data_IF_142360425719
#
_entry.id   IF_142360425719
#
_cell.length_a   1.000
_cell.length_b   1.000
_cell.length_c   1.000
_cell.angle_alpha   90.00
_cell.angle_beta   90.00
_cell.angle_gamma   90.00
#
_symmetry.space_group_name_H-M   'P 1'
#
loop_
_entity.id
_entity.type
_entity.pdbx_description
1 polymer ?
#
# COMPACT_ATOMS: atom_id res chain seq x y z
N UNK A 1 -6.87 -3.09 -77.67
CA UNK A 1 -6.31 -4.10 -78.43
C UNK A 1 -7.09 -5.39 -77.37
N UNK A 2 -7.82 -5.86 -78.53
CA UNK A 2 -8.10 -7.64 -77.92
C UNK A 2 -6.83 -8.64 -77.75
N UNK A 3 -6.97 -9.19 -76.97
CA UNK A 3 -7.33 -10.76 -77.74
C UNK A 3 -7.52 -11.77 -76.49
N UNK A 4 -8.90 -12.42 -77.37
CA UNK A 4 -9.35 -14.20 -76.67
C UNK A 4 -8.69 -15.15 -76.67
N UNK A 5 -9.26 -15.99 -75.84
CA UNK A 5 -9.86 -17.93 -75.96
C UNK A 5 -8.57 -18.30 -75.40
N UNK A 6 -8.65 -19.43 -75.00
CA UNK A 6 -9.36 -20.88 -75.14
C UNK A 6 -9.60 -21.77 -74.29
N UNK A 7 -10.95 -22.31 -74.50
CA UNK A 7 -11.43 -23.50 -72.67
C UNK A 7 -10.35 -24.75 -74.00
N UNK A 8 -9.83 -25.60 -72.53
CA UNK A 8 -10.33 -26.49 -72.64
C UNK A 8 -10.88 -27.51 -71.46
N UNK A 9 -11.67 -28.15 -71.36
CA UNK A 9 -12.27 -29.10 -70.34
C UNK A 9 -11.67 -30.35 -70.67
N UNK A 10 -11.98 -30.88 -69.25
CA UNK A 10 -11.25 -32.90 -68.91
C UNK A 10 -12.13 -32.49 -67.34
N UNK A 11 -13.14 -33.82 -67.58
CA UNK A 11 -13.78 -34.21 -66.15
C UNK A 11 -12.75 -35.37 -65.99
N UNK A 12 -12.40 -35.77 -64.65
CA UNK A 12 -12.18 -37.18 -64.40
C UNK A 12 -12.87 -36.84 -62.69
N UNK A 13 -13.84 -37.65 -62.59
CA UNK A 13 -14.25 -38.45 -61.01
C UNK A 13 -13.07 -39.06 -60.79
N UNK A 14 -12.66 -38.85 -59.39
CA UNK A 14 -12.16 -39.77 -58.60
C UNK A 14 -12.83 -39.79 -57.44
N UNK A 15 -13.48 -40.80 -56.61
CA UNK A 15 -13.99 -40.69 -55.33
C UNK A 15 -13.23 -41.08 -54.40
N UNK A 16 -12.47 -39.83 -53.61
CA UNK A 16 -11.86 -40.41 -52.28
C UNK A 16 -12.94 -40.15 -51.23
N UNK A 17 -13.42 -41.37 -50.40
CA UNK A 17 -13.94 -41.49 -48.94
C UNK A 17 -13.02 -40.85 -47.98
N UNK A 18 -13.50 -39.19 -48.00
CA UNK A 18 -12.65 -39.06 -46.23
C UNK A 18 -13.36 -39.83 -45.39
N UNK A 19 -12.44 -40.59 -44.31
CA UNK A 19 -13.28 -40.92 -43.03
C UNK A 19 -13.21 -39.77 -41.79
N UNK A 20 -13.81 -38.80 -41.64
CA UNK A 20 -13.55 -37.62 -40.43
C UNK A 20 -13.04 -38.20 -39.41
N UNK A 21 -11.88 -38.24 -39.25
CA UNK A 21 -11.71 -38.69 -37.63
C UNK A 21 -11.58 -37.47 -37.13
N UNK A 22 -12.48 -37.43 -35.52
CA UNK A 22 -13.12 -36.03 -34.90
C UNK A 22 -11.74 -36.35 -33.99
N UNK A 23 -10.49 -35.45 -34.09
CA UNK A 23 -9.70 -35.03 -33.21
C UNK A 23 -10.73 -34.55 -32.08
N UNK A 24 -11.20 -34.99 -30.80
CA UNK A 24 -11.54 -34.05 -29.71
C UNK A 24 -10.50 -34.01 -29.26
N UNK A 25 -9.88 -32.92 -29.77
CA UNK A 25 -8.55 -31.80 -28.72
C UNK A 25 -9.20 -31.68 -27.16
N UNK A 26 -8.81 -32.48 -26.22
CA UNK A 26 -9.33 -32.26 -24.88
C UNK A 26 -7.82 -31.14 -24.56
N UNK A 27 -8.76 -29.17 -24.14
CA UNK A 27 -7.92 -28.86 -23.74
C UNK A 27 -7.95 -28.85 -22.57
N UNK A 28 -6.47 -29.41 -21.70
CA UNK A 28 -6.38 -29.19 -20.54
C UNK A 28 -6.32 -27.58 -20.29
N UNK A 29 -7.16 -26.95 -19.77
CA UNK A 29 -6.95 -25.74 -19.27
C UNK A 29 -5.69 -26.20 -18.00
N UNK A 30 -4.86 -25.41 -18.23
CA UNK A 30 -3.95 -25.50 -16.98
C UNK A 30 -4.19 -25.10 -16.53
N UNK A 31 -5.18 -25.20 -15.19
CA UNK A 31 -5.52 -24.12 -14.10
C UNK A 31 -4.32 -23.27 -13.72
N UNK A 32 -4.38 -21.90 -14.10
CA UNK A 32 -3.34 -21.22 -13.42
C UNK A 32 -3.33 -21.37 -11.62
N UNK A 33 -2.47 -21.54 -11.21
CA UNK A 33 -2.32 -21.75 -9.48
C UNK A 33 -2.78 -20.79 -9.70
N UNK A 34 -3.69 -20.32 -8.61
CA UNK A 34 -4.59 -18.81 -8.04
C UNK A 34 -3.00 -19.18 -6.79
N UNK A 35 -2.60 -18.17 -7.04
CA UNK A 35 -1.24 -17.46 -5.88
C UNK A 35 -2.59 -17.30 -4.78
N UNK A 36 -2.74 -17.81 -4.09
CA UNK A 36 -3.25 -16.90 -2.72
C UNK A 36 -2.50 -15.73 -1.87
N UNK A 37 -3.35 -14.57 -1.66
CA UNK A 37 -2.81 -13.16 -1.24
C UNK A 37 -2.50 -14.30 0.39
N UNK A 38 -1.42 -13.05 0.20
CA UNK A 38 -0.56 -13.22 1.84
C UNK A 38 -0.09 -12.09 2.29
N UNK A 39 -1.46 -11.69 3.79
CA UNK A 39 -1.69 -10.18 4.44
C UNK A 39 -0.44 -10.74 5.51
N UNK A 40 0.35 -9.73 5.57
CA UNK A 40 1.62 -9.41 5.96
C UNK A 40 1.55 -8.34 7.40
N UNK A 41 2.10 -8.56 8.47
CA UNK A 41 1.76 -7.39 9.45
C UNK A 41 3.22 -7.71 10.33
N UNK A 42 3.55 -6.52 10.77
CA UNK A 42 4.96 -6.39 11.53
C UNK A 42 4.62 -6.75 12.96
N UNK A 43 5.56 -6.92 13.76
CA UNK A 43 5.28 -7.02 15.48
C UNK A 43 5.62 -5.67 15.82
N UNK A 44 6.76 -4.87 15.42
CA UNK A 44 7.21 -3.75 15.89
C UNK A 44 7.76 -4.12 16.97
N UNK A 45 8.39 -5.19 17.34
CA UNK A 45 9.10 -5.68 18.68
C UNK A 45 10.14 -4.88 19.06
N UNK A 46 10.54 -3.72 19.72
CA UNK A 46 11.60 -3.18 20.33
C UNK A 46 12.83 -4.25 20.60
N UNK A 47 12.66 -5.52 21.11
CA UNK A 47 13.58 -6.61 21.93
C UNK A 47 13.93 -7.38 20.55
N UNK A 48 13.39 -7.78 19.47
CA UNK A 48 13.42 -7.94 18.32
C UNK A 48 11.91 -8.06 17.17
N UNK A 49 12.40 -7.71 16.57
CA UNK A 49 10.99 -7.23 15.12
C UNK A 49 11.05 -8.94 14.44
N UNK A 50 9.50 -8.85 14.16
CA UNK A 50 9.48 -10.10 13.49
C UNK A 50 8.15 -9.62 12.17
N UNK A 51 8.25 -10.23 10.67
CA UNK A 51 6.58 -10.48 10.56
C UNK A 51 6.04 -11.43 10.61
N UNK A 52 4.76 -11.59 10.69
CA UNK A 52 3.65 -12.35 10.63
C UNK A 52 2.87 -12.11 9.22
N UNK A 53 3.21 -13.47 9.01
CA UNK A 53 2.55 -13.55 7.61
C UNK A 53 1.06 -14.83 7.90
N UNK A 54 0.01 -14.20 7.34
CA UNK A 54 -1.29 -14.83 7.23
C UNK A 54 -1.42 -15.12 5.55
N UNK A 55 -2.19 -16.53 5.39
CA UNK A 55 -2.70 -16.73 4.33
C UNK A 55 -4.16 -16.58 4.09
N UNK A 56 -4.17 -15.46 3.16
CA UNK A 56 -5.95 -15.33 2.99
C UNK A 56 -6.54 -16.71 1.98
N UNK A 57 -7.47 -17.34 2.54
CA UNK A 57 -8.13 -18.30 1.47
C UNK A 57 -9.73 -17.59 0.92
N UNK A 58 -9.86 -17.48 -0.27
CA UNK A 58 -11.44 -16.77 -0.54
C UNK A 58 -11.80 -17.95 -1.06
N UNK A 59 -12.01 -19.11 -0.75
CA UNK A 59 -12.66 -20.25 -1.47
C UNK A 59 -13.29 -21.05 -0.38
N UNK A 60 -14.78 -20.96 -1.04
CA UNK A 60 -15.77 -21.45 0.42
C UNK A 60 -15.75 -20.38 1.47
N UNK A 61 -16.14 -20.87 2.75
CA UNK A 61 -15.87 -19.79 3.58
C UNK A 61 -14.65 -19.17 4.07
N UNK A 62 -14.64 -18.03 3.43
CA UNK A 62 -12.92 -17.16 3.50
C UNK A 62 -12.60 -16.97 5.33
N UNK A 63 -11.48 -17.58 5.02
CA UNK A 63 -10.59 -17.60 6.38
C UNK A 63 -8.66 -16.64 6.21
N UNK A 64 -8.23 -16.24 7.33
CA UNK A 64 -6.96 -15.74 7.69
C UNK A 64 -6.13 -16.41 8.33
N UNK A 65 -5.29 -17.56 7.98
CA UNK A 65 -4.60 -18.30 8.31
C UNK A 65 -3.15 -18.07 8.58
N UNK A 66 -2.94 -18.04 10.05
CA UNK A 66 -1.31 -17.95 10.29
C UNK A 66 -0.61 -18.87 9.63
N UNK A 67 0.35 -18.50 8.60
CA UNK A 67 1.39 -19.11 8.01
C UNK A 67 2.63 -19.31 8.70
N UNK A 68 2.95 -18.40 8.75
CA UNK A 68 4.55 -17.93 9.64
C UNK A 68 5.09 -16.83 10.47
N UNK A 69 6.02 -16.90 10.90
CA UNK A 69 6.54 -15.79 11.71
C UNK A 69 7.89 -15.84 11.38
N UNK A 70 8.37 -14.83 11.10
CA UNK A 70 10.26 -14.42 10.30
C UNK A 70 10.48 -13.55 11.41
N UNK A 71 11.30 -13.72 12.48
CA UNK A 71 12.61 -12.31 12.72
C UNK A 71 13.11 -11.76 11.65
N UNK A 72 13.09 -10.61 11.91
CA UNK A 72 13.62 -9.42 10.49
C UNK A 72 14.81 -9.60 10.84
N UNK A 73 15.72 -9.88 12.01
CA UNK A 73 17.06 -9.21 11.84
C UNK A 73 17.04 -8.35 12.70
N UNK A 74 16.26 -7.15 12.76
CA UNK A 74 16.67 -5.82 13.34
C UNK A 74 15.47 -5.96 14.69
N UNK A 75 15.71 -4.61 15.05
CA UNK A 75 14.34 -4.44 16.41
C UNK A 75 13.37 -3.20 15.72
N UNK A 76 12.20 -3.41 16.06
CA UNK A 76 11.10 -2.78 16.18
C UNK A 76 11.12 -1.37 16.86
N UNK A 77 9.96 -0.98 17.51
CA UNK A 77 9.99 0.25 18.06
C UNK A 77 9.46 1.60 17.75
N UNK A 78 8.94 1.39 16.77
CA UNK A 78 8.33 2.56 15.65
C UNK A 78 7.09 2.81 16.71
N UNK A 79 6.37 4.28 16.79
CA UNK A 79 5.75 4.92 17.20
C UNK A 79 4.36 4.38 16.15
N UNK A 80 3.11 4.52 16.55
CA UNK A 80 1.99 4.84 15.82
C UNK A 80 2.21 5.37 14.17
N UNK A 81 3.12 4.80 13.39
CA UNK A 81 3.32 5.24 12.26
C UNK A 81 2.81 4.49 10.52
N UNK A 82 2.26 5.28 9.54
CA UNK A 82 1.86 4.27 8.85
C UNK A 82 2.88 4.01 7.76
N UNK A 83 2.74 2.83 7.12
CA UNK A 83 3.59 2.54 5.91
C UNK A 83 4.89 1.68 6.87
N UNK A 84 5.30 1.51 7.55
CA UNK A 84 6.45 0.48 8.28
C UNK A 84 6.80 -0.81 7.40
N UNK A 85 5.61 -0.93 6.73
CA UNK A 85 5.88 -2.50 5.95
C UNK A 85 4.99 -2.21 4.87
N UNK A 86 5.56 -1.95 3.50
CA UNK A 86 5.15 -1.90 2.25
C UNK A 86 5.66 -3.02 1.38
N UNK A 87 4.64 -3.52 0.11
CA UNK A 87 5.16 -4.47 -0.84
C UNK A 87 4.95 -3.91 -2.04
N UNK A 88 5.58 -4.40 -2.95
CA UNK A 88 6.06 -3.78 -4.41
C UNK A 88 5.48 -5.29 -5.49
N UNK A 89 5.03 -5.77 -6.05
CA UNK A 89 4.70 -7.28 -6.80
C UNK A 89 5.27 -8.30 -5.78
N UNK A 90 6.14 -9.15 -5.78
CA UNK A 90 7.32 -10.07 -5.33
C UNK A 90 7.92 -9.07 -4.07
N UNK A 91 8.32 -8.41 -4.05
CA UNK A 91 9.62 -7.61 -3.06
C UNK A 91 8.42 -6.53 -2.09
N UNK A 92 9.43 -6.60 -1.16
CA UNK A 92 8.42 -5.79 0.04
C UNK A 92 10.06 -5.39 1.14
N UNK A 93 9.02 -4.90 2.05
CA UNK A 93 10.40 -4.19 2.97
C UNK A 93 9.80 -3.58 4.16
N UNK A 94 10.15 -4.07 5.16
CA UNK A 94 10.00 -3.71 6.55
C UNK A 94 11.07 -2.92 7.56
N UNK A 95 10.46 -1.93 7.56
CA UNK A 95 11.78 -0.86 9.44
C UNK A 95 12.04 -1.63 9.95
N UNK A 96 13.09 -1.75 10.58
CA UNK A 96 13.25 -1.71 12.05
C UNK A 96 14.24 -0.42 12.96
N UNK A 97 12.80 -0.11 13.08
CA UNK A 97 13.37 1.19 13.85
C UNK A 97 14.18 1.23 14.92
N UNK A 98 14.21 0.31 16.07
CA UNK A 98 15.60 0.35 16.94
C UNK A 98 17.20 0.13 16.65
N UNK A 99 17.09 -0.75 15.27
CA UNK A 99 17.81 -1.20 14.86
C UNK A 99 18.88 0.32 13.19
N UNK A 100 17.76 0.87 13.03
CA UNK A 100 17.95 1.95 12.03
C UNK A 100 18.85 1.02 10.27
N UNK A 101 17.91 0.11 10.40
CA UNK A 101 17.65 -0.85 9.01
C UNK A 101 16.11 -1.22 8.84
N UNK A 102 16.54 -1.99 7.42
CA UNK A 102 15.54 -2.30 6.87
C UNK A 102 15.60 -3.67 6.47
N UNK A 103 14.49 -4.93 6.54
CA UNK A 103 14.81 -5.93 6.04
C UNK A 103 13.66 -6.02 4.89
N UNK A 104 14.53 -6.60 3.81
CA UNK A 104 13.92 -7.26 2.47
C UNK A 104 13.16 -8.05 2.68
N UNK A 105 11.79 -8.23 1.94
CA UNK A 105 11.47 -9.38 1.79
C UNK A 105 11.10 -9.81 0.97
N UNK A 106 10.84 -11.20 0.29
CA UNK A 106 10.68 -11.70 -0.98
C UNK A 106 9.68 -12.90 -1.01
N UNK A 107 8.98 -12.46 -1.63
CA UNK A 107 7.54 -13.59 -1.74
C UNK A 107 7.93 -14.72 -2.69
N UNK A 108 8.08 -16.07 -2.33
CA UNK A 108 7.72 -17.08 -3.49
C UNK A 108 6.72 -17.43 -3.12
N UNK A 109 5.77 -17.54 -3.66
CA UNK A 109 4.56 -18.39 -4.26
C UNK A 109 3.51 -17.97 -2.88
N UNK A 110 3.80 -19.17 -1.96
CA UNK A 110 2.65 -18.77 -0.57
C UNK A 110 3.07 -18.35 0.26
N UNK A 111 5.35 -18.23 0.42
CA UNK A 111 5.71 -17.83 1.95
C UNK A 111 6.46 -16.69 1.65
N UNK A 112 7.24 -15.74 2.54
CA UNK A 112 7.62 -15.08 2.81
C UNK A 112 9.21 -15.31 3.00
N UNK A 113 10.27 -14.93 2.97
CA UNK A 113 11.37 -14.67 2.59
C UNK A 113 12.33 -13.50 3.54
N UNK A 114 12.77 -13.49 4.59
CA UNK A 114 14.28 -12.15 5.27
C UNK A 114 14.53 -12.65 3.99
N UNK A 115 14.98 -11.35 3.19
CA UNK A 115 16.38 -11.26 2.37
C UNK A 115 17.53 -10.09 3.32
N UNK A 116 18.09 -9.14 2.36
CA UNK A 116 18.92 -8.58 3.14
C UNK A 116 18.74 -7.51 3.61
N UNK A 117 19.48 -7.12 4.36
CA UNK A 117 19.39 -5.98 5.20
C UNK A 117 19.92 -4.82 4.96
N UNK A 118 19.26 -3.66 4.88
CA UNK A 118 19.59 -2.34 4.07
C UNK A 118 19.91 -1.40 5.91
N UNK A 119 21.22 -0.89 5.79
CA UNK A 119 21.48 0.06 6.92
C UNK A 119 20.99 1.20 6.05
N UNK A 120 20.16 1.85 6.68
CA UNK A 120 20.45 3.83 6.20
C UNK A 120 21.46 4.35 6.98
N UNK A 121 22.07 5.70 5.90
CA UNK A 121 22.84 5.90 6.22
C UNK A 121 22.98 6.93 7.72
N UNK A 122 24.51 7.33 7.93
CA UNK A 122 24.79 7.35 9.40
C UNK A 122 24.08 8.57 9.80
N UNK A 123 23.37 9.81 9.03
CA UNK A 123 22.50 10.75 9.48
C UNK A 123 21.49 10.48 9.49
N UNK A 124 20.99 9.23 9.11
CA UNK A 124 19.40 8.63 9.00
C UNK A 124 19.08 7.98 9.80
N UNK A 125 18.66 8.38 10.94
CA UNK A 125 17.89 7.27 11.89
C UNK A 125 16.79 7.10 11.85
N UNK A 126 16.10 6.02 12.98
CA UNK A 126 14.88 5.30 13.20
C UNK A 126 14.01 5.63 12.09
N UNK A 127 13.99 4.61 11.36
CA UNK A 127 13.29 4.67 10.33
C UNK A 127 11.83 4.33 10.80
N UNK A 128 10.82 5.61 10.13
CA UNK A 128 9.30 5.54 10.76
C UNK A 128 8.61 5.12 9.77
N UNK A 129 8.88 5.39 8.73
CA UNK A 129 7.71 4.51 7.27
C UNK A 129 8.70 4.50 6.24
N UNK A 130 8.04 3.65 5.47
CA UNK A 130 8.76 3.15 4.05
C UNK A 130 7.83 3.51 2.78
N UNK A 131 7.75 3.71 1.51
CA UNK A 131 7.82 3.74 0.61
C UNK A 131 8.51 2.96 -0.62
N UNK A 132 7.54 1.56 -1.37
CA UNK A 132 8.54 1.50 -2.63
C UNK A 132 7.94 1.43 -4.04
N UNK A 133 8.77 1.76 -4.82
CA UNK A 133 8.39 1.87 -6.40
C UNK A 133 9.14 0.26 -6.76
N UNK A 134 9.11 0.25 -8.54
CA UNK A 134 9.95 -0.90 -9.00
C UNK A 134 11.19 -0.74 -8.46
N UNK A 135 11.38 0.29 -8.47
CA UNK A 135 13.45 0.51 -8.46
C UNK A 135 14.15 1.37 -7.44
N UNK A 136 13.40 1.72 -6.20
CA UNK A 136 13.35 2.34 -5.21
C UNK A 136 12.69 1.76 -4.21
N UNK A 137 13.53 1.87 -2.57
CA UNK A 137 13.72 2.13 -1.60
C UNK A 137 13.31 3.77 -1.02
N UNK A 138 12.31 4.20 -0.42
CA UNK A 138 12.48 5.21 0.16
C UNK A 138 11.97 4.70 1.89
N UNK A 139 12.88 5.93 2.31
CA UNK A 139 12.85 5.72 4.26
C UNK A 139 12.61 6.90 4.65
N UNK A 140 12.20 7.29 5.48
CA UNK A 140 11.96 8.63 6.19
C UNK A 140 12.40 8.08 7.87
N UNK A 141 13.55 8.38 8.10
CA UNK A 141 13.84 8.55 9.54
C UNK A 141 12.90 9.68 10.46
N UNK A 142 13.42 9.58 11.41
CA UNK A 142 12.96 11.01 13.00
C UNK A 142 12.84 11.95 12.19
N UNK A 143 13.70 12.63 11.71
CA UNK A 143 14.52 14.28 10.98
C UNK A 143 15.03 14.00 9.30
N UNK A 144 14.95 13.03 8.53
CA UNK A 144 15.83 12.60 7.57
C UNK A 144 14.64 11.51 6.49
N UNK A 145 14.82 12.29 5.12
CA UNK A 145 14.53 11.09 4.35
C UNK A 145 15.24 10.79 3.79
N UNK A 146 15.76 9.25 2.46
CA UNK A 146 16.76 8.73 1.74
C UNK A 146 16.16 8.09 1.19
N UNK A 147 16.79 7.61 -0.01
CA UNK A 147 16.62 6.70 -1.28
C UNK A 147 17.51 5.65 -1.39
N UNK A 148 17.42 4.23 -1.92
CA UNK A 148 18.20 3.24 -2.16
C UNK A 148 17.56 2.79 -2.91
N UNK A 149 18.68 2.39 -4.39
CA UNK A 149 18.28 1.44 -5.78
C UNK A 149 17.53 0.26 -4.96
N UNK A 150 16.81 -0.37 -5.60
CA UNK A 150 15.57 -1.79 -5.11
C UNK A 150 15.80 -2.32 -6.12
N UNK A 151 16.07 -3.72 -5.79
CA UNK A 151 16.37 -4.63 -4.41
C UNK A 151 17.94 -4.13 -3.89
N UNK A 152 18.92 -3.67 -4.91
CA UNK A 152 20.00 -3.55 -4.35
C UNK A 152 20.73 -2.83 -3.25
N UNK A 153 19.84 -2.30 -2.99
CA UNK A 153 19.61 -1.56 -1.39
C UNK A 153 20.89 -1.03 -1.10
N UNK A 154 21.94 -0.36 -1.97
CA UNK A 154 22.81 0.74 -2.07
C UNK A 154 21.70 2.38 -2.00
N UNK A 155 22.13 3.35 -1.15
CA UNK A 155 22.30 4.87 -1.14
C UNK A 155 22.07 5.52 -2.33
N UNK A 156 20.67 5.78 -3.16
CA UNK A 156 20.77 6.58 -4.03
C UNK A 156 19.97 7.76 -4.11
N UNK A 157 20.61 9.01 -4.26
CA UNK A 157 20.67 10.18 -3.89
C UNK A 157 20.84 11.08 -2.93
N UNK A 158 20.61 11.90 -2.19
CA UNK A 158 21.39 13.12 -1.22
C UNK A 158 20.35 12.21 -0.02
N UNK A 159 20.76 12.32 1.20
CA UNK A 159 20.07 12.55 2.11
C UNK A 159 19.57 13.74 2.96
N UNK A 160 17.96 13.60 2.91
CA UNK A 160 17.46 15.10 2.90
C UNK A 160 16.97 15.44 4.73
N UNK A 161 17.41 15.97 5.08
CA UNK A 161 17.50 16.83 5.80
C UNK A 161 15.86 17.30 6.49
N UNK A 162 14.95 17.26 7.19
CA UNK A 162 13.96 17.75 7.15
C UNK A 162 13.96 18.74 8.60
N UNK A 163 12.68 19.15 8.47
CA UNK A 163 12.91 20.53 9.46
C UNK A 163 12.75 20.02 10.95
N UNK A 164 12.07 19.15 11.32
CA UNK A 164 12.30 18.52 12.45
C UNK A 164 11.72 17.06 13.10
N UNK A 165 12.31 17.00 14.25
CA UNK A 165 12.26 14.94 13.96
C UNK A 165 10.96 14.57 14.39
N UNK A 166 10.13 14.84 13.63
CA UNK A 166 8.35 14.51 13.88
C UNK A 166 7.40 13.99 12.60
N UNK A 167 8.81 12.70 11.38
CA UNK A 167 8.67 12.48 10.44
C UNK A 167 7.62 11.33 10.90
N UNK A 168 6.16 11.37 9.89
CA UNK A 168 5.17 10.53 10.18
C UNK A 168 5.26 9.60 9.08
N UNK A 169 4.80 9.89 7.88
CA UNK A 169 5.11 8.99 6.35
C UNK A 169 5.41 9.75 5.59
N UNK A 170 6.31 8.54 4.77
CA UNK A 170 6.73 8.89 3.60
C UNK A 170 5.48 7.84 2.49
N UNK A 171 5.78 8.86 1.37
CA UNK A 171 4.26 8.45 0.22
C UNK A 171 5.13 8.89 -0.80
N UNK A 172 5.00 7.92 -1.89
CA UNK A 172 5.87 8.34 -3.52
C UNK A 172 4.89 8.41 -4.83
N UNK A 173 4.87 9.50 -5.57
CA UNK A 173 3.92 10.26 -6.61
C UNK A 173 4.95 10.21 -7.76
N UNK A 174 4.44 10.20 -8.53
CA UNK A 174 5.55 9.75 -10.31
C UNK A 174 6.35 10.83 -10.39
N UNK A 175 6.59 12.22 -9.75
CA UNK A 175 7.10 13.10 -9.97
C UNK A 175 7.87 13.54 -8.79
N UNK A 176 7.41 13.44 -7.73
CA UNK A 176 7.75 13.62 -6.41
C UNK A 176 7.22 12.87 -5.38
N UNK A 177 7.93 13.10 -4.14
CA UNK A 177 7.54 12.27 -2.48
C UNK A 177 6.64 13.29 -1.75
N UNK A 178 6.14 12.60 -1.09
CA UNK A 178 5.69 13.86 0.12
C UNK A 178 6.22 13.19 2.19
N UNK A 179 6.25 13.78 2.57
CA UNK A 179 6.44 13.49 3.63
C UNK A 179 5.52 14.04 4.66
N UNK A 180 4.81 13.40 5.34
CA UNK A 180 3.95 13.94 6.97
C UNK A 180 4.53 14.12 7.58
N UNK A 181 4.66 15.20 8.56
CA UNK A 181 5.00 15.33 9.85
C UNK A 181 3.50 15.77 10.70
N UNK A 182 4.03 15.06 12.20
CA UNK A 182 2.76 14.91 12.83
C UNK A 182 3.10 16.59 13.88
N UNK A 183 4.24 16.82 13.28
CA UNK A 183 4.13 18.82 14.22
C UNK A 183 3.40 19.58 13.26
N UNK A 184 2.94 19.05 12.46
CA UNK A 184 1.78 19.79 11.32
C UNK A 184 2.05 20.21 9.78
N UNK A 185 3.44 19.85 9.62
CA UNK A 185 3.43 20.47 8.36
C UNK A 185 3.81 18.79 7.04
N UNK A 186 3.37 19.53 5.99
CA UNK A 186 3.55 18.79 4.69
C UNK A 186 4.62 19.22 4.00
N UNK A 187 5.62 18.11 3.75
CA UNK A 187 6.70 18.58 3.00
C UNK A 187 6.84 17.98 1.65
N UNK A 188 6.79 18.27 0.40
CA UNK A 188 7.44 17.51 -0.43
C UNK A 188 8.55 17.47 -1.47
N UNK A 189 9.01 16.30 -1.49
CA UNK A 189 10.54 16.37 -1.86
C UNK A 189 10.23 15.85 -3.22
N UNK A 190 11.38 16.76 -4.37
CA UNK A 190 11.21 16.04 -5.99
C UNK A 190 12.54 14.67 -5.88
N UNK A 191 11.68 14.22 -7.16
CA UNK A 191 12.55 13.31 -7.65
C UNK A 191 13.70 13.37 -8.74
N UNK A 192 14.57 12.54 -8.71
CA UNK A 192 15.19 13.29 -10.22
C UNK A 192 13.84 12.38 -11.56
N UNK A 193 14.31 13.03 -12.48
CA UNK A 193 13.46 12.44 -13.23
C UNK A 193 13.77 11.42 -14.37
N UNK A 194 15.46 10.98 -14.28
CA UNK A 194 15.93 9.90 -14.89
C UNK A 194 15.61 8.60 -14.25
N UNK A 195 15.78 8.68 -13.12
CA UNK A 195 15.59 7.12 -12.67
C UNK A 195 15.01 7.13 -11.16
N UNK A 196 14.32 8.58 -10.66
CA UNK A 196 12.91 8.47 -9.67
C UNK A 196 13.88 8.05 -7.91
N UNK A 197 14.95 8.60 -7.50
CA UNK A 197 15.73 8.96 -6.51
C UNK A 197 15.56 10.52 -6.35
N UNK A 198 15.70 10.41 -4.67
CA UNK A 198 15.07 11.97 -4.06
C UNK A 198 16.41 12.61 -4.91
N UNK A 199 16.23 13.64 -5.43
CA UNK A 199 17.13 14.57 -6.11
C UNK A 199 17.17 16.34 -5.06
N UNK A 200 16.79 16.55 -3.93
CA UNK A 200 17.19 17.83 -3.22
C UNK A 200 16.45 18.02 -2.07
N UNK A 201 16.48 18.95 -1.49
CA UNK A 201 15.74 19.24 -0.32
C UNK A 201 14.36 19.77 -0.01
N UNK A 202 13.90 19.30 0.26
CA UNK A 202 12.40 19.07 0.75
C UNK A 202 12.10 20.68 0.72
N UNK A 203 10.50 20.96 0.32
CA UNK A 203 9.65 22.38 0.47
C UNK A 203 8.33 22.26 0.96
N UNK A 204 7.89 22.77 2.03
CA UNK A 204 6.75 23.04 2.57
C UNK A 204 5.67 23.20 1.94
N UNK A 205 4.70 22.58 1.82
CA UNK A 205 3.22 22.90 1.09
C UNK A 205 2.65 23.28 2.34
N UNK A 206 1.86 25.31 2.15
CA UNK A 206 0.89 25.52 2.57
C UNK A 206 -0.07 24.99 3.01
N UNK A 207 -0.28 24.43 4.05
CA UNK A 207 -1.93 23.96 4.54
C UNK A 207 -2.95 25.12 5.06
N UNK A 208 -3.99 24.83 4.94
CA UNK A 208 -5.19 25.69 5.47
C UNK A 208 -4.70 26.22 6.80
N UNK A 209 -4.83 27.61 6.84
CA UNK A 209 -4.58 28.59 8.52
C UNK A 209 -5.53 27.81 9.53
N UNK A 210 -6.87 28.18 8.92
CA UNK A 210 -8.00 27.66 9.69
C UNK A 210 -8.25 26.42 10.25
N UNK A 211 -7.32 24.96 9.88
CA UNK A 211 -7.51 23.74 9.72
C UNK A 211 -6.91 23.40 10.85
N UNK A 212 -6.71 22.95 12.05
CA UNK A 212 -5.88 22.17 12.76
C UNK A 212 -5.05 20.85 12.22
N UNK A 213 -4.64 20.94 11.07
CA UNK A 213 -4.58 19.81 10.18
C UNK A 213 -2.70 19.00 10.78
N UNK A 214 -2.66 18.00 11.20
CA UNK A 214 -1.73 17.48 11.62
C UNK A 214 -1.86 16.03 10.27
N UNK A 215 -0.99 15.91 9.46
CA UNK A 215 -0.53 15.03 8.56
C UNK A 215 -0.11 13.85 8.91
N UNK A 216 -1.07 12.76 8.94
CA UNK A 216 -0.07 11.67 9.34
C UNK A 216 -0.18 10.52 8.43
N UNK A 217 -1.16 10.07 8.04
CA UNK A 217 -1.35 8.76 6.75
C UNK A 217 -1.10 9.69 5.33
N UNK A 218 -0.27 8.94 4.56
CA UNK A 218 -0.34 9.45 2.82
C UNK A 218 -0.24 8.75 2.13
N UNK A 219 -0.70 8.66 0.74
CA UNK A 219 -0.94 7.70 -0.50
C UNK A 219 -1.10 8.56 -1.80
N UNK A 220 -0.31 7.95 -2.99
CA UNK A 220 -0.57 8.65 -4.00
C UNK A 220 -1.51 7.94 -5.17
N UNK A 221 -1.99 8.64 -5.64
CA UNK A 221 -2.90 8.35 -7.26
C UNK A 221 -2.00 9.74 -7.67
N UNK A 222 -1.29 8.91 -8.71
CA UNK A 222 -0.70 9.64 -9.79
C UNK A 222 0.58 10.96 -9.08
N UNK A 223 0.42 11.81 -9.93
CA UNK A 223 0.76 13.07 -8.92
C UNK A 223 -0.31 13.39 -7.48
N UNK A 224 -1.14 12.75 -7.62
CA UNK A 224 -1.95 13.49 -6.74
C UNK A 224 -2.12 12.73 -5.07
N UNK A 225 -1.56 13.63 -4.19
CA UNK A 225 -1.70 12.94 -3.20
C UNK A 225 -2.71 13.24 -1.93
N UNK A 226 -3.36 12.41 -1.62
CA UNK A 226 -4.10 11.90 -0.46
C UNK A 226 -3.71 11.69 1.02
N UNK A 227 -4.20 12.76 1.75
CA UNK A 227 -3.32 12.21 3.24
C UNK A 227 -4.27 13.16 3.98
N UNK A 228 -4.70 12.17 5.44
CA UNK A 228 -5.36 12.79 6.22
C UNK A 228 -4.70 13.31 7.56
N UNK A 229 -5.29 14.66 7.84
CA UNK A 229 -4.91 15.85 8.86
C UNK A 229 -5.95 14.89 10.40
N UNK A 230 -5.14 14.06 11.01
CA UNK A 230 -5.40 13.55 12.36
C UNK A 230 -6.41 14.59 13.40
N UNK A 231 -6.13 15.79 13.39
CA UNK A 231 -6.67 16.39 14.49
C UNK A 231 -8.05 17.29 13.83
N UNK A 232 -8.39 16.68 12.85
CA UNK A 232 -9.31 17.41 12.27
C UNK A 232 -10.25 16.20 12.00
N UNK A 233 -11.45 16.58 12.79
CA UNK A 233 -12.73 15.41 12.93
C UNK A 233 -13.19 15.48 11.59
N UNK A 234 -12.91 14.49 11.11
CA UNK A 234 -13.53 13.64 9.85
C UNK A 234 -13.66 14.47 8.41
N UNK A 235 -12.10 14.43 8.68
CA UNK A 235 -11.77 15.22 6.88
C UNK A 235 -10.45 14.52 6.41
N UNK A 236 -10.47 14.38 5.34
CA UNK A 236 -9.49 13.78 4.34
C UNK A 236 -9.41 15.22 3.61
N UNK A 237 -7.96 15.11 2.69
CA UNK A 237 -7.33 16.36 1.84
C UNK A 237 -6.68 15.61 0.42
N UNK A 238 -7.05 16.02 -0.45
CA UNK A 238 -6.26 15.97 -1.41
C UNK A 238 -5.07 17.64 -1.99
N UNK A 239 -3.47 17.36 -2.36
CA UNK A 239 -2.99 18.14 -2.81
C UNK A 239 -2.36 17.41 -3.79
N UNK A 240 -2.56 18.59 -5.04
CA UNK A 240 -2.09 18.31 -6.19
C UNK A 240 -0.49 18.88 -6.43
N UNK A 241 -0.09 18.34 -7.65
CA UNK A 241 1.20 18.70 -8.00
C UNK A 241 1.62 20.16 -8.04
N UNK A 242 0.80 21.01 -7.65
CA UNK A 242 1.57 22.61 -7.45
C UNK A 242 1.34 22.60 -6.37
N UNK A 243 0.60 21.80 -5.09
CA UNK A 243 0.91 22.09 -3.44
C UNK A 243 -0.44 22.52 -3.74
N UNK A 244 -1.27 22.53 -4.15
CA UNK A 244 -2.85 23.49 -3.80
C UNK A 244 -3.62 22.04 -2.92
N UNK A 245 -4.44 22.72 -1.62
CA UNK A 245 -4.63 21.81 -0.85
C UNK A 245 -6.29 21.63 -1.00
N UNK A 246 -6.84 20.74 -1.06
CA UNK A 246 -8.55 20.35 -0.79
C UNK A 246 -8.55 20.02 0.11
N UNK A 247 -9.05 20.34 1.16
CA UNK A 247 -10.12 19.62 2.22
C UNK A 247 -11.40 18.96 1.68
N UNK A 248 -11.04 18.04 2.20
CA UNK A 248 -12.76 17.11 2.61
C UNK A 248 -13.49 17.08 3.47
N UNK A 249 -14.52 17.86 3.45
CA UNK A 249 -15.06 17.52 4.89
C UNK A 249 -15.80 15.70 5.48
N UNK A 250 -15.60 15.34 6.24
CA UNK A 250 -15.79 13.91 6.69
C UNK A 250 -17.43 14.13 7.02
N UNK A 251 -17.78 13.14 7.71
CA UNK A 251 -19.43 13.06 8.30
C UNK A 251 -19.57 13.64 9.31
N UNK A 252 -20.90 14.10 9.35
CA UNK A 252 -21.05 14.99 10.62
C UNK A 252 -20.70 14.82 11.66
N UNK A 253 -21.48 15.76 12.99
CA UNK A 253 -20.35 15.46 14.39
C UNK A 253 -21.17 14.10 14.95
N UNK A 254 -22.39 13.35 14.71
CA UNK A 254 -23.10 12.12 14.81
C UNK A 254 -22.00 10.93 14.69
N UNK A 255 -21.31 11.01 13.84
CA UNK A 255 -20.54 9.73 13.48
C UNK A 255 -18.56 9.96 14.12
N UNK A 256 -18.57 8.85 14.99
CA UNK A 256 -17.06 9.18 15.89
C UNK A 256 -16.03 8.66 14.77
N UNK A 257 -15.78 9.34 14.19
CA UNK A 257 -14.79 9.28 12.63
C UNK A 257 -13.52 9.99 13.03
N UNK A 258 -13.30 10.15 14.79
CA UNK A 258 -12.27 11.50 15.08
C UNK A 258 -10.76 10.54 14.93
N UNK A 259 -9.86 11.57 14.07
CA UNK A 259 -8.40 11.17 14.15
C UNK A 259 -8.41 10.13 13.26
N UNK A 260 -8.61 10.86 11.48
CA UNK A 260 -8.25 9.87 10.67
C UNK A 260 -6.59 9.82 10.36
N UNK A 261 -5.87 8.38 10.69
CA UNK A 261 -4.54 8.61 11.21
C UNK A 261 -3.88 8.18 9.84
N UNK A 262 -4.39 6.72 9.01
CA UNK A 262 -3.68 6.39 8.30
C UNK A 262 -4.64 6.53 6.79
N UNK A 263 -4.18 6.35 5.75
CA UNK A 263 -5.28 6.44 3.96
C UNK A 263 -4.56 4.89 3.37
N UNK A 264 -5.50 4.60 2.55
CA UNK A 264 -5.22 3.66 1.66
C UNK A 264 -5.82 4.18 0.07
N UNK A 265 -5.52 4.17 -1.33
CA UNK A 265 -5.65 4.66 -2.28
C UNK A 265 -6.66 2.99 -2.86
N UNK A 266 -7.73 3.33 -2.70
CA UNK A 266 -8.82 2.37 -3.31
C UNK A 266 -9.18 2.56 -5.04
N UNK A 267 -10.36 1.73 -5.26
CA UNK A 267 -10.28 2.01 -7.15
C UNK A 267 -10.97 3.21 -7.81
N UNK A 268 -10.52 3.18 -8.60
CA UNK A 268 -11.03 4.74 -9.25
C UNK A 268 -10.76 6.13 -8.68
N UNK A 269 -11.83 6.55 -8.15
CA UNK A 269 -11.62 7.70 -7.29
C UNK A 269 -11.88 7.49 -5.68
N UNK A 270 -12.27 6.40 -4.90
CA UNK A 270 -11.86 5.83 -3.81
C UNK A 270 -10.96 5.96 -3.01
N UNK A 271 -10.91 6.50 -1.71
CA UNK A 271 -10.01 6.65 -1.00
C UNK A 271 -10.86 6.41 0.63
N UNK A 272 -9.38 5.17 1.18
CA UNK A 272 -10.36 5.02 2.77
C UNK A 272 -9.24 5.19 3.51
N UNK A 273 -9.73 5.70 5.03
CA UNK A 273 -9.25 6.02 5.99
C UNK A 273 -9.33 5.42 7.39
N UNK A 274 -7.90 5.03 7.89
CA UNK A 274 -8.15 4.45 9.14
C UNK A 274 -8.22 5.53 10.45
N UNK A 275 -9.76 5.35 11.04
CA UNK A 275 -9.79 6.26 12.14
C UNK A 275 -9.36 5.76 13.25
N UNK A 276 -8.60 6.31 14.20
CA UNK A 276 -8.23 6.20 15.52
C UNK A 276 -8.02 7.47 16.30
N UNK A 277 -8.32 7.15 17.29
CA UNK A 277 -9.46 6.29 17.83
C UNK A 277 -11.00 5.97 17.98
N UNK A 278 -11.33 6.99 16.08
CA UNK A 278 -12.58 6.19 16.01
C UNK A 278 -13.12 4.81 15.89
N UNK A 279 -12.37 4.04 15.83
CA UNK A 279 -12.38 2.30 15.79
C UNK A 279 -13.25 2.21 14.17
N UNK A 280 -12.60 2.93 13.44
CA UNK A 280 -13.92 2.72 12.05
C UNK A 280 -12.89 2.82 10.78
N UNK A 281 -13.65 2.66 9.22
CA UNK A 281 -12.54 2.79 8.14
C UNK A 281 -13.37 3.81 7.49
N UNK A 282 -13.18 5.18 7.04
CA UNK A 282 -13.85 6.02 6.78
C UNK A 282 -13.75 5.80 4.90
N UNK A 283 -15.08 6.05 3.78
CA UNK A 283 -14.56 5.98 2.71
C UNK A 283 -14.58 7.31 2.05
N UNK A 284 -14.13 8.00 1.05
CA UNK A 284 -14.01 8.72 0.39
C UNK A 284 -13.56 8.89 -0.94
N UNK A 285 -14.92 9.35 -1.73
CA UNK A 285 -14.56 9.95 -3.35
C UNK A 285 -13.82 11.12 -3.26
N UNK A 286 -13.07 11.41 -4.26
CA UNK A 286 -12.32 12.62 -4.55
C UNK A 286 -12.09 12.41 -6.16
N UNK A 287 -11.83 13.06 -6.49
CA UNK A 287 -11.20 13.94 -7.80
C UNK A 287 -10.36 14.98 -7.66
N UNK A 288 -9.68 15.17 -8.76
CA UNK A 288 -8.74 16.45 -8.94
C UNK A 288 -9.14 17.67 -8.16
N UNK A 289 -10.43 18.19 -8.01
CA UNK A 289 -10.97 19.52 -7.93
C UNK A 289 -11.90 19.02 -6.55
N UNK A 290 -12.06 18.15 -5.91
CA UNK A 290 -12.82 17.84 -4.68
C UNK A 290 -13.17 16.76 -4.37
N UNK A 291 -14.14 16.25 -3.17
CA UNK A 291 -14.84 14.84 -3.51
C UNK A 291 -15.54 15.42 -2.15
N UNK A 292 -16.16 13.84 -1.34
CA UNK A 292 -17.20 14.01 -0.51
C UNK A 292 -16.37 12.93 0.17
N UNK A 293 -17.26 12.66 1.89
CA UNK A 293 -16.88 11.59 2.40
C UNK A 293 -18.54 10.64 2.29
N UNK A 294 -18.52 9.41 2.17
CA UNK A 294 -19.72 8.64 1.45
C UNK A 294 -20.16 7.86 2.84
N UNK A 295 -19.42 6.64 3.73
CA UNK A 295 -19.68 6.40 4.63
C UNK A 295 -18.49 6.07 5.93
N UNK A 296 -18.68 5.24 6.92
CA UNK A 296 -17.76 4.58 7.78
C UNK A 296 -18.21 3.49 7.68
N UNK A 297 -17.26 2.27 7.83
CA UNK A 297 -17.57 0.60 8.20
C UNK A 297 -16.39 0.75 9.84
N UNK A 298 -17.68 0.17 10.48
CA UNK A 298 -16.73 0.15 12.35
C UNK A 298 -16.16 -1.17 12.20
N UNK A 299 -14.97 -0.85 12.94
CA UNK A 299 -14.52 -1.87 13.64
C UNK A 299 -14.30 -2.06 15.21
N UNK A 300 -14.00 -3.47 15.72
CA UNK A 300 -14.17 -4.00 16.76
C UNK A 300 -12.89 -3.16 17.38
N UNK A 301 -12.26 -2.04 17.24
CA UNK A 301 -11.25 -1.24 18.01
C UNK A 301 -10.34 -0.58 16.84
N UNK A 302 -9.33 0.31 17.70
CA UNK A 302 -8.28 1.20 16.48
C UNK A 302 -7.65 0.56 15.98
N UNK A 303 -7.61 1.04 14.93
CA UNK A 303 -7.05 0.52 13.63
C UNK A 303 -5.36 1.82 13.87
N UNK A 304 -4.53 1.00 13.65
CA UNK A 304 -2.87 0.94 13.92
C UNK A 304 -2.32 1.12 12.04
N UNK A 305 -2.67 0.60 11.19
CA UNK A 305 -2.51 0.92 9.73
C UNK A 305 -3.33 0.14 8.86
N UNK A 306 -3.65 0.56 7.67
CA UNK A 306 -4.51 0.25 6.33
C UNK A 306 -4.01 -0.19 5.03
N UNK A 307 -4.06 -1.12 4.09
CA UNK A 307 -3.58 -0.92 2.94
C UNK A 307 -5.31 -1.37 1.78
N UNK A 308 -4.36 -1.43 0.49
CA UNK A 308 -5.02 -2.12 -0.38
C UNK A 308 -4.25 -2.76 -1.42
N UNK A 309 -5.10 -4.01 -1.75
CA UNK A 309 -4.03 -4.98 -2.72
C UNK A 309 -3.94 -4.03 -3.65
N UNK A 310 -3.27 -4.85 -4.81
CA UNK A 310 -2.62 -4.22 -6.18
C UNK A 310 -3.78 -4.51 -7.00
N UNK A 311 -4.18 -5.44 -6.70
CA UNK A 311 -5.29 -5.88 -7.54
C UNK A 311 -6.76 -5.04 -7.19
N UNK A 312 -6.26 -4.00 -6.27
CA UNK A 312 -7.97 -3.75 -5.52
C UNK A 312 -9.04 -4.07 -5.09
N UNK A 313 -9.04 -5.45 -4.97
CA UNK A 313 -10.01 -6.34 -4.32
C UNK A 313 -9.67 -6.36 -2.94
N UNK A 314 -8.96 -6.12 -2.38
CA UNK A 314 -8.78 -6.24 -1.03
C UNK A 314 -8.24 -5.27 -0.26
N UNK A 315 -9.02 -4.99 1.00
CA UNK A 315 -8.24 -3.79 1.69
C UNK A 315 -8.25 -4.64 3.20
N UNK A 316 -6.85 -4.86 3.36
CA UNK A 316 -6.16 -5.42 4.91
C UNK A 316 -5.88 -4.06 6.25
N UNK A 317 -6.40 -3.95 7.25
CA UNK A 317 -6.31 -3.57 8.51
C UNK A 317 -6.20 -4.05 9.55
N UNK A 318 -5.24 -3.43 10.26
CA UNK A 318 -4.34 -3.68 11.52
C UNK A 318 -4.97 -3.27 12.62
N UNK A 319 -5.70 -4.21 13.73
CA UNK A 319 -6.51 -2.72 14.79
C UNK A 319 -6.13 -3.33 15.69
N UNK A 320 -6.30 -2.19 16.68
CA UNK A 320 -6.16 -2.93 18.38
C UNK A 320 -7.64 -2.99 19.08
N UNK A 321 -7.68 -3.72 19.55
CA UNK A 321 -8.90 -4.38 20.85
C UNK A 321 -8.18 -4.50 22.15
N UNK A 322 -8.48 -3.59 23.15
CA UNK A 322 -8.01 -3.90 24.51
C UNK A 322 -6.29 -3.32 24.51
N UNK A 323 -5.52 -4.85 24.82
CA UNK A 323 -4.20 -5.11 25.06
C UNK A 323 -3.97 -5.46 23.51
N UNK A 324 -4.77 -6.77 22.42
CA UNK A 324 -4.53 -6.99 22.23
C UNK A 324 -4.55 -6.64 20.38
N UNK A 325 -4.00 -7.17 19.48
CA UNK A 325 -4.11 -6.64 17.84
C UNK A 325 -4.72 -7.88 16.73
N UNK A 326 -5.50 -7.59 16.10
CA UNK A 326 -5.88 -7.84 15.05
C UNK A 326 -5.42 -7.68 13.76
N UNK A 327 -5.73 -8.50 12.64
CA UNK A 327 -5.85 -8.31 11.64
C UNK A 327 -7.39 -8.66 10.75
N UNK A 328 -7.91 -7.31 9.92
CA UNK A 328 -9.01 -8.40 9.56
C UNK A 328 -8.58 -7.63 7.67
N UNK A 329 -9.42 -8.44 6.93
CA UNK A 329 -9.69 -8.19 5.60
C UNK A 329 -10.83 -7.71 5.33
N UNK A 330 -11.29 -7.10 4.20
CA UNK A 330 -12.34 -6.85 3.31
C UNK A 330 -12.12 -6.40 2.19
N UNK A 331 -13.43 -7.17 1.59
CA UNK A 331 -13.55 -7.14 -0.36
C UNK A 331 -14.67 -6.10 -0.23
N UNK A 332 -13.52 -5.35 -1.72
CA UNK A 332 -13.76 -4.12 -2.33
C UNK A 332 -14.38 -4.37 -3.27
N UNK A 333 -15.88 -3.86 -3.57
CA UNK A 333 -16.75 -3.99 -4.86
C UNK A 333 -16.38 -3.03 -5.44
N UNK A 334 -16.96 -2.95 -7.00
CA UNK A 334 -16.86 -2.07 -7.94
C UNK A 334 -17.32 -0.63 -7.34
N UNK A 335 -17.87 -0.32 -6.39
CA UNK A 335 -18.18 0.77 -5.93
C UNK A 335 -17.68 1.80 -4.91
N UNK A 336 -16.30 0.51 -4.64
CA UNK A 336 -15.73 0.78 -3.21
C UNK A 336 -16.24 0.06 -2.20
N UNK A 337 -17.47 -0.54 -1.88
CA UNK A 337 -18.22 -0.83 -0.48
C UNK A 337 -17.32 -1.68 -0.04
N UNK A 338 -17.08 -1.64 1.25
CA UNK A 338 -16.17 -2.92 2.09
C UNK A 338 -17.12 -3.81 3.08
N UNK A 339 -16.83 -5.21 2.61
CA UNK A 339 -17.63 -6.09 3.10
C UNK A 339 -16.76 -7.26 3.97
N UNK A 340 -16.77 -6.97 5.00
CA UNK A 340 -16.11 -8.15 6.26
C UNK A 340 -15.80 -9.52 5.39
N UNK A 341 -14.32 -10.20 5.56
CA UNK A 341 -14.33 -11.27 4.56
C UNK A 341 -13.92 -12.73 5.79
N UNK A 342 -12.65 -11.97 6.57
CA UNK A 342 -12.10 -12.68 7.20
C UNK A 342 -11.42 -11.74 8.62
N UNK A 343 -10.95 -12.54 9.91
CA UNK A 343 -10.13 -11.89 10.87
C UNK A 343 -9.60 -12.76 11.64
N UNK A 344 -8.07 -12.40 11.30
CA UNK A 344 -7.28 -13.42 12.22
C UNK A 344 -7.56 -13.84 13.81
N UNK A 345 -7.62 -14.68 14.70
CA UNK A 345 -7.23 -14.56 16.01
C UNK A 345 -6.37 -13.32 16.32
N UNK A 346 -6.17 -13.26 17.61
CA UNK A 346 -5.64 -12.16 18.61
C UNK A 346 -3.76 -12.45 18.10
N UNK A 347 -3.14 -11.75 17.62
CA UNK A 347 -1.69 -12.11 16.96
C UNK A 347 -0.82 -11.15 18.10
N UNK A 348 -1.20 -11.05 19.50
CA UNK A 348 -0.42 -10.95 20.49
C UNK A 348 -0.65 -9.25 20.92
N UNK A 349 0.35 -9.02 21.86
CA UNK A 349 0.35 -7.88 22.39
C UNK A 349 0.24 -6.64 21.16
N UNK A 350 -0.26 -5.32 21.86
CA UNK A 350 -0.66 -4.43 20.62
C UNK A 350 1.01 -3.06 20.37
N UNK A 351 1.52 -3.75 20.25
CA UNK A 351 3.22 -3.12 19.02
C UNK A 351 3.01 -3.22 17.71
N UNK A 352 2.22 -4.12 17.35
CA UNK A 352 2.47 -4.45 15.76
C UNK A 352 1.96 -3.41 15.13
N UNK A 353 2.46 -2.95 13.86
CA UNK A 353 2.09 -1.77 13.27
C UNK A 353 2.88 -2.30 11.80
N UNK A 354 2.02 -1.92 10.72
CA UNK A 354 2.54 -1.63 9.47
C UNK A 354 1.41 -3.37 8.57
N UNK A 355 1.01 -2.81 7.77
CA UNK A 355 0.39 -4.13 6.82
C UNK A 355 0.03 -3.86 5.81
N UNK A 356 0.34 -5.44 4.60
CA UNK A 356 0.85 -5.22 3.49
C UNK A 356 0.25 -6.31 3.23
N UNK A 357 -0.43 -6.31 2.07
CA UNK A 357 -1.01 -7.55 0.97
C UNK A 357 -0.30 -7.84 -0.59
N UNK A 358 0.57 -9.10 -0.22
CA UNK A 358 1.47 -9.60 -1.72
C UNK A 358 0.22 -10.56 -2.13
N UNK A 359 0.56 -9.91 -3.69
CA UNK A 359 -0.72 -11.19 -4.06
C UNK A 359 0.56 -11.77 -5.48
#
# INVERSE_FOLDING_TARGET
MNFQRHQKSGLWRSGFTLAALSLTSVLAVAGQKEHSALVITSTNDSSGNAVVVFKLDTAGTPSLTLAETLPTGGKGGASTNAGILQFKGALGAVANYGSNTVSELVRYDNSIAIGKTVNLAPDCVNPDSLALTQDHLFVVGADCAESHAWPSGFVDGPVVSLSDPSAAQIAVGKSWAAVTMSSGSLLQLPLTQDDGALSGASTAIALPSDADMVPLGAAFWGNVLGFTPAHSPDSFAIVDENGTVNPIAGPTPSFPTNAPCWVAKGPGNIWYTGNSPGDAISIFFSDNQGGAFYKSVPLPGSPTDITVSADRKWLAVIYKAGSEAYVAVFAIDDHGDLTPVATSSSIGVASFNGVAISQ
#
